data_IF_428633315011
#
_entry.id   IF_428633315011
#
_cell.length_a   1.000
_cell.length_b   1.000
_cell.length_c   1.000
_cell.angle_alpha   90.00
_cell.angle_beta   90.00
_cell.angle_gamma   90.00
#
_symmetry.space_group_name_H-M   'P 1'
#
loop_
_entity.id
_entity.type
_entity.pdbx_description
1 polymer ?
#
# COMPACT_ATOMS: atom_id res chain seq x y z
N UNK A 1 -76.85 -6.78 7.65
CA UNK A 1 -75.60 -6.08 7.12
C UNK A 1 -74.48 -5.30 8.45
N UNK A 2 -73.92 -5.92 9.32
CA UNK A 2 -73.57 -4.57 10.31
C UNK A 2 -72.27 -5.49 10.68
N UNK A 3 -70.86 -5.22 10.63
CA UNK A 3 -69.66 -5.33 11.84
C UNK A 3 -68.75 -6.41 10.58
N UNK A 4 -67.13 -6.07 11.36
CA UNK A 4 -66.61 -5.76 12.65
C UNK A 4 -64.91 -5.15 11.47
N UNK A 5 -64.48 -4.44 12.29
CA UNK A 5 -63.26 -4.05 12.53
C UNK A 5 -62.24 -5.01 13.16
N UNK A 6 -61.24 -5.27 13.04
CA UNK A 6 -59.48 -5.54 13.64
C UNK A 6 -58.85 -6.95 12.77
N UNK A 7 -57.87 -6.52 12.80
CA UNK A 7 -56.51 -7.62 13.29
C UNK A 7 -56.19 -8.23 12.11
N UNK A 8 -54.78 -7.94 11.44
CA UNK A 8 -53.42 -8.97 11.87
C UNK A 8 -52.86 -8.32 10.27
N UNK A 9 -51.86 -7.51 10.92
CA UNK A 9 -50.23 -7.95 11.30
C UNK A 9 -49.73 -8.89 10.53
N UNK A 10 -48.65 -8.77 10.08
CA UNK A 10 -47.65 -9.46 9.26
C UNK A 10 -47.56 -9.46 7.89
N UNK A 11 -47.05 -8.95 6.69
CA UNK A 11 -46.06 -9.40 5.79
C UNK A 11 -45.53 -8.39 5.41
N UNK A 12 -44.32 -7.19 6.56
CA UNK A 12 -43.46 -6.26 5.72
C UNK A 12 -42.65 -7.20 5.77
N UNK A 13 -41.42 -6.93 4.44
CA UNK A 13 -40.47 -7.66 4.72
C UNK A 13 -39.68 -9.15 4.43
N UNK A 14 -40.26 -9.67 3.05
CA UNK A 14 -39.26 -10.93 2.89
C UNK A 14 -39.18 -10.60 1.42
N UNK A 15 -38.30 -9.70 0.70
CA UNK A 15 -37.77 -10.00 -0.76
C UNK A 15 -36.25 -8.44 -0.75
N UNK A 16 -35.62 -8.81 0.27
CA UNK A 16 -34.26 -8.24 0.40
C UNK A 16 -33.08 -9.05 0.78
N UNK A 17 -32.79 -10.22 0.36
CA UNK A 17 -31.88 -11.25 0.37
C UNK A 17 -31.46 -11.90 -0.74
N UNK A 18 -30.66 -11.38 -1.76
CA UNK A 18 -29.81 -11.36 -2.63
C UNK A 18 -29.09 -10.33 -3.34
N UNK A 19 -28.28 -9.03 -2.52
CA UNK A 19 -27.57 -8.45 -3.49
C UNK A 19 -26.73 -7.69 -2.34
N UNK A 20 -26.00 -8.01 -1.29
CA UNK A 20 -24.57 -7.50 -0.53
C UNK A 20 -23.35 -8.68 -1.27
N UNK A 21 -23.06 -9.66 -1.94
CA UNK A 21 -22.25 -10.40 -1.89
C UNK A 21 -21.48 -10.42 -3.30
N UNK A 22 -21.44 -8.79 -3.48
CA UNK A 22 -20.08 -9.12 -4.59
C UNK A 22 -19.19 -7.70 -4.62
N UNK A 23 -19.37 -6.84 -3.49
CA UNK A 23 -18.19 -5.69 -3.66
C UNK A 23 -17.04 -5.61 -2.90
N UNK A 24 -16.49 -6.69 -2.52
CA UNK A 24 -15.47 -7.15 -1.22
C UNK A 24 -14.53 -7.85 -1.88
N UNK A 25 -14.78 -8.60 -3.24
CA UNK A 25 -14.02 -9.09 -3.90
C UNK A 25 -12.66 -8.57 -4.89
N UNK A 26 -12.18 -7.48 -4.49
CA UNK A 26 -11.07 -7.05 -5.19
C UNK A 26 -10.59 -5.95 -3.93
N UNK A 27 -10.32 -6.93 -3.10
CA UNK A 27 -9.76 -6.15 -1.96
C UNK A 27 -7.90 -5.43 -2.40
N UNK A 28 -8.10 -4.24 -2.83
CA UNK A 28 -7.10 -3.16 -3.22
C UNK A 28 -6.84 -2.38 -1.81
N UNK A 29 -5.93 -2.77 -1.26
CA UNK A 29 -5.54 -1.59 -0.25
C UNK A 29 -4.83 -0.87 -0.15
N UNK A 30 -5.09 0.38 -0.35
CA UNK A 30 -3.45 1.30 -0.15
C UNK A 30 -2.45 1.27 1.11
N UNK A 31 -1.28 1.33 0.92
CA UNK A 31 -0.53 1.91 1.97
C UNK A 31 0.00 3.09 1.68
N UNK A 32 0.36 4.12 2.41
CA UNK A 32 1.21 5.23 2.45
C UNK A 32 2.01 5.44 3.35
N UNK A 33 3.51 5.62 3.01
CA UNK A 33 4.62 6.11 4.21
C UNK A 33 5.10 7.62 3.36
N UNK A 34 5.43 8.28 4.65
CA UNK A 34 5.72 9.42 4.28
C UNK A 34 7.62 9.50 5.01
N UNK A 35 8.75 9.90 4.34
CA UNK A 35 9.95 9.78 4.95
C UNK A 35 10.89 11.26 4.01
N UNK A 36 11.56 11.71 4.90
CA UNK A 36 12.68 12.46 4.22
C UNK A 36 14.15 12.23 3.95
N UNK A 37 14.45 12.46 2.83
CA UNK A 37 16.33 13.08 2.51
C UNK A 37 16.26 14.07 2.93
N UNK A 38 17.33 13.54 3.57
CA UNK A 38 17.77 15.29 4.27
C UNK A 38 18.99 15.76 3.60
N UNK A 39 18.73 16.87 3.35
CA UNK A 39 19.68 17.70 2.92
C UNK A 39 21.01 17.61 2.96
N UNK A 40 22.02 17.95 1.92
CA UNK A 40 23.78 17.34 2.07
C UNK A 40 24.08 16.01 2.16
N UNK A 41 22.62 15.09 1.85
CA UNK A 41 22.64 13.67 1.54
C UNK A 41 23.87 13.42 0.70
N UNK A 42 24.57 12.64 0.49
CA UNK A 42 26.15 12.46 -0.66
C UNK A 42 25.55 11.57 -1.86
N UNK A 43 25.95 12.31 -2.79
CA UNK A 43 25.68 11.77 -4.52
C UNK A 43 26.31 10.45 -4.49
N UNK A 44 25.81 9.45 -5.42
CA UNK A 44 26.60 8.10 -5.56
C UNK A 44 26.70 7.12 -4.91
N UNK A 45 26.11 7.45 -3.69
CA UNK A 45 26.27 6.51 -2.26
C UNK A 45 24.81 6.27 -2.08
N UNK A 46 24.87 4.61 -2.19
CA UNK A 46 23.35 3.84 -1.04
C UNK A 46 23.48 4.04 0.14
N UNK A 47 22.36 4.90 0.32
CA UNK A 47 21.54 5.32 1.62
C UNK A 47 20.11 4.82 1.62
N UNK A 48 19.87 4.71 2.61
CA UNK A 48 18.53 4.32 3.35
C UNK A 48 17.80 4.90 4.03
N UNK A 49 16.76 4.97 3.54
CA UNK A 49 15.27 6.01 5.11
C UNK A 49 14.58 4.69 5.13
N UNK A 50 14.01 4.66 6.39
CA UNK A 50 12.77 3.80 6.86
C UNK A 50 11.59 4.56 7.37
N UNK A 51 10.55 4.11 6.89
CA UNK A 51 9.52 4.91 7.20
C UNK A 51 8.29 3.63 7.56
N UNK A 52 7.59 4.37 8.76
CA UNK A 52 6.39 3.24 9.31
C UNK A 52 4.90 3.68 8.72
N UNK A 53 4.22 3.26 7.57
CA UNK A 53 3.08 3.48 7.07
C UNK A 53 2.27 2.22 8.09
N UNK A 54 1.05 2.74 7.67
CA UNK A 54 -0.49 1.94 8.28
C UNK A 54 -0.43 0.68 7.69
N UNK A 55 0.15 -0.57 8.75
CA UNK A 55 -0.17 -1.98 8.80
C UNK A 55 -1.62 -2.60 8.18
N UNK A 56 -1.84 -3.29 6.96
CA UNK A 56 -3.59 -3.77 6.93
C UNK A 56 -3.92 -4.42 8.25
N UNK A 57 -3.11 -4.65 9.27
CA UNK A 57 -3.58 -5.39 10.51
C UNK A 57 -4.32 -3.64 11.15
N UNK A 58 -4.31 -2.74 10.79
CA UNK A 58 -5.16 -1.49 11.05
C UNK A 58 -6.35 -1.80 10.35
N UNK A 59 -6.44 -2.09 9.59
CA UNK A 59 -7.73 -2.08 8.48
C UNK A 59 -8.24 -3.15 8.46
N UNK A 60 -8.61 -3.50 9.51
CA UNK A 60 -9.80 -4.13 10.32
C UNK A 60 -9.89 -5.72 9.51
N UNK A 61 -10.00 -7.04 11.00
CA UNK A 61 -10.31 -8.12 10.79
C UNK A 61 -9.85 -8.99 9.67
N UNK A 62 -9.76 -9.00 8.68
CA UNK A 62 -9.42 -9.53 7.14
C UNK A 62 -8.58 -10.03 6.89
N UNK A 63 -7.60 -9.45 7.72
CA UNK A 63 -6.15 -10.93 7.16
C UNK A 63 -6.61 -12.48 7.57
N UNK A 64 -7.39 -12.90 8.16
CA UNK A 64 -7.88 -14.35 8.46
C UNK A 64 -8.71 -14.46 6.95
N UNK A 65 -9.87 -13.59 5.87
CA UNK A 65 -10.18 -13.93 5.05
C UNK A 65 -9.35 -13.67 3.77
N UNK A 66 -8.31 -13.37 3.86
CA UNK A 66 -7.78 -13.53 2.53
C UNK A 66 -6.29 -13.62 2.73
N UNK A 67 -5.98 -14.38 1.65
CA UNK A 67 -4.85 -14.78 1.25
C UNK A 67 -4.05 -14.61 -0.44
N UNK A 68 -3.01 -14.98 -0.75
CA UNK A 68 -2.09 -14.14 -1.62
C UNK A 68 -1.98 -13.13 -1.56
N UNK A 69 -1.45 -11.95 -0.55
CA UNK A 69 -1.38 -10.51 -0.96
C UNK A 69 -0.35 -10.32 -1.74
N UNK A 70 -0.50 -9.65 -2.43
CA UNK A 70 0.56 -9.41 -3.71
C UNK A 70 0.61 -7.11 -3.72
N UNK A 71 1.62 -6.97 -4.17
CA UNK A 71 1.88 -5.99 -4.32
C UNK A 71 0.96 -5.65 -5.98
N UNK A 72 0.28 -4.63 -6.41
CA UNK A 72 -0.40 -4.13 -7.51
C UNK A 72 0.41 -3.25 -8.29
N UNK A 73 0.39 -2.33 -7.22
CA UNK A 73 1.12 -0.90 -7.85
C UNK A 73 2.19 0.01 -7.02
N UNK A 74 3.12 0.33 -7.16
CA UNK A 74 3.68 1.22 -6.11
C UNK A 74 4.23 2.31 -6.67
N UNK A 75 4.17 3.46 -6.50
CA UNK A 75 4.47 5.00 -6.72
C UNK A 75 5.10 5.71 -5.26
N UNK A 76 6.46 6.54 -5.80
CA UNK A 76 6.91 7.42 -5.32
C UNK A 76 6.86 8.13 -5.63
N UNK A 77 6.93 9.96 -4.57
CA UNK A 77 6.42 11.50 -5.11
C UNK A 77 7.09 12.18 -4.12
N UNK A 78 7.91 13.03 -4.52
CA UNK A 78 8.47 14.02 -4.09
C UNK A 78 7.91 15.01 -3.79
N UNK A 79 6.92 15.02 -2.38
CA UNK A 79 5.73 16.07 -1.56
C UNK A 79 6.31 17.60 -1.19
N UNK A 80 7.73 17.49 -1.30
CA UNK A 80 8.61 18.62 -0.81
C UNK A 80 9.92 19.00 -1.01
N UNK A 81 10.52 20.62 -1.08
CA UNK A 81 11.66 20.56 -1.57
C UNK A 81 11.48 21.03 -3.05
N UNK A 82 13.17 21.51 -3.38
CA UNK A 82 13.13 21.82 -4.81
C UNK A 82 13.28 20.82 -5.81
N UNK A 83 13.46 19.92 -5.74
CA UNK A 83 13.96 18.87 -6.81
C UNK A 83 12.89 17.72 -6.74
N UNK A 84 12.81 17.09 -8.07
CA UNK A 84 11.82 16.22 -8.42
C UNK A 84 12.29 15.08 -8.29
N UNK A 85 12.06 13.76 -8.73
CA UNK A 85 12.76 12.40 -8.47
C UNK A 85 13.39 11.83 -9.33
N UNK A 86 13.86 13.06 -10.35
CA UNK A 86 14.99 12.77 -11.20
C UNK A 86 16.18 13.13 -10.78
N UNK A 87 16.32 13.34 -8.82
CA UNK A 87 17.52 13.42 -8.49
C UNK A 87 17.73 12.17 -8.03
N UNK A 88 16.63 11.18 -8.18
CA UNK A 88 17.25 10.03 -7.61
C UNK A 88 17.77 9.21 -9.24
N UNK A 89 19.38 8.46 -8.77
CA UNK A 89 19.56 7.11 -9.72
C UNK A 89 18.72 5.96 -9.83
N UNK A 90 18.84 5.40 -8.67
CA UNK A 90 17.70 4.13 -8.73
C UNK A 90 16.90 3.59 -7.17
N UNK A 91 16.37 3.48 -6.69
CA UNK A 91 15.22 3.29 -5.53
C UNK A 91 15.22 1.63 -5.92
N UNK A 92 15.38 1.19 -4.49
CA UNK A 92 14.51 -0.32 -4.19
C UNK A 92 13.97 -0.10 -2.40
N UNK A 93 12.65 -0.71 -2.69
CA UNK A 93 11.27 -0.64 -1.65
C UNK A 93 11.15 -1.87 -1.15
N UNK A 94 11.38 -2.28 0.12
CA UNK A 94 11.22 -3.02 0.84
C UNK A 94 10.02 -3.24 1.62
N UNK A 95 9.49 -4.07 2.28
CA UNK A 95 8.59 -4.63 3.17
C UNK A 95 9.16 -5.21 4.32
N UNK A 96 9.11 -5.07 5.91
CA UNK A 96 9.53 -5.80 6.81
C UNK A 96 8.40 -5.92 7.95
N UNK A 97 8.25 -7.23 8.65
CA UNK A 97 7.51 -7.01 9.62
C UNK A 97 8.06 -8.45 10.57
N UNK A 98 8.51 -8.32 11.53
CA UNK A 98 8.99 -9.53 12.63
C UNK A 98 10.00 -9.94 11.88
N UNK A 99 11.04 -9.20 11.40
CA UNK A 99 12.51 -9.67 11.23
C UNK A 99 12.52 -10.65 9.59
N UNK A 100 11.26 -10.82 9.20
CA UNK A 100 11.03 -10.94 7.64
C UNK A 100 11.47 -9.55 6.71
N UNK A 101 11.67 -9.40 5.58
CA UNK A 101 11.73 -8.61 4.50
C UNK A 101 11.96 -8.75 3.12
N UNK A 102 10.96 -8.43 2.54
CA UNK A 102 10.66 -8.73 0.77
C UNK A 102 11.15 -7.42 0.25
N UNK A 103 11.80 -7.34 -1.17
CA UNK A 103 11.97 -6.65 -2.09
C UNK A 103 10.61 -6.14 -3.35
N UNK A 104 9.95 -5.35 -2.72
CA UNK A 104 8.56 -5.78 -3.66
C UNK A 104 8.24 -4.59 -4.75
N UNK A 105 9.40 -3.52 -4.37
CA UNK A 105 9.58 -2.55 -5.98
C UNK A 105 11.00 -2.00 -5.79
N UNK A 106 10.70 -2.01 -7.02
CA UNK A 106 12.31 -1.32 -7.77
C UNK A 106 12.17 -0.44 -8.69
N UNK A 107 13.36 0.85 -9.12
CA UNK A 107 13.35 1.42 -10.44
C UNK A 107 14.68 1.59 -10.48
N UNK A 108 15.13 1.02 -11.59
CA UNK A 108 16.54 1.79 -12.12
C UNK A 108 17.11 2.47 -13.20
N UNK A 109 17.92 3.53 -13.20
CA UNK A 109 18.26 4.43 -14.21
C UNK A 109 16.82 5.20 -14.52
N UNK A 110 16.66 5.90 -13.48
CA UNK A 110 15.41 6.79 -13.20
C UNK A 110 16.20 8.00 -13.96
N UNK A 111 15.33 8.84 -15.01
CA UNK A 111 15.49 10.03 -15.72
C UNK A 111 15.73 11.18 -14.98
N UNK A 112 16.62 11.97 -15.85
CA UNK A 112 16.84 13.35 -14.97
C UNK A 112 15.75 14.32 -15.17
N UNK A 113 14.92 13.84 -16.34
CA UNK A 113 12.90 15.08 -16.38
C UNK A 113 12.07 14.29 -15.69
N UNK A 114 12.00 13.26 -15.18
CA UNK A 114 11.42 12.79 -14.32
C UNK A 114 10.69 13.97 -13.10
N UNK A 115 9.12 14.27 -13.70
CA UNK A 115 8.37 14.78 -12.05
C UNK A 115 8.26 14.54 -10.98
N UNK A 116 7.50 14.92 -10.31
CA UNK A 116 7.42 14.60 -8.98
C UNK A 116 6.99 13.26 -8.21
N UNK A 117 6.68 12.53 -9.74
CA UNK A 117 6.14 10.99 -9.20
C UNK A 117 6.99 10.29 -10.04
N UNK A 118 6.94 8.78 -9.65
CA UNK A 118 7.70 7.72 -10.45
C UNK A 118 7.05 6.25 -10.11
N UNK A 119 6.68 5.70 -10.70
CA UNK A 119 6.19 4.36 -10.75
C UNK A 119 7.36 3.68 -10.70
N UNK A 120 6.96 2.94 -9.75
CA UNK A 120 8.16 1.62 -9.40
C UNK A 120 7.84 0.46 -10.04
N UNK A 121 8.83 -0.08 -10.64
CA UNK A 121 8.80 -1.67 -11.44
C UNK A 121 8.28 -2.86 -9.76
N UNK A 122 7.22 -3.23 -10.13
CA UNK A 122 6.41 -3.85 -8.77
C UNK A 122 7.48 -5.61 -8.85
N UNK A 123 7.57 -5.81 -7.74
CA UNK A 123 7.77 -7.27 -7.65
C UNK A 123 6.21 -8.31 -7.40
N UNK A 124 5.60 -8.53 -8.49
CA UNK A 124 4.24 -9.36 -8.61
C UNK A 124 4.56 -10.43 -8.09
N UNK A 125 5.85 -11.44 -8.19
CA UNK A 125 6.00 -12.42 -7.87
C UNK A 125 6.05 -12.89 -6.29
N UNK A 126 6.20 -11.71 -5.46
CA UNK A 126 6.34 -11.97 -3.99
C UNK A 126 4.95 -12.25 -3.51
N UNK A 127 4.53 -13.05 -2.44
CA UNK A 127 3.67 -13.30 -1.89
C UNK A 127 4.00 -13.34 -0.48
N UNK A 128 2.99 -11.56 0.51
CA UNK A 128 3.41 -11.12 1.07
C UNK A 128 2.52 -11.47 3.13
N UNK A 129 2.01 -13.02 2.50
CA UNK A 129 1.18 -12.91 3.95
C UNK A 129 1.84 -12.93 4.54
N UNK A 130 3.14 -13.45 4.66
CA UNK A 130 3.80 -13.68 6.04
C UNK A 130 4.45 -12.01 6.36
N UNK A 131 4.76 -11.42 5.71
CA UNK A 131 4.68 -10.07 6.25
C UNK A 131 3.74 -9.29 6.88
N UNK A 132 2.38 -9.23 5.62
CA UNK A 132 1.25 -8.59 6.00
C UNK A 132 0.62 -9.49 7.28
N UNK A 133 0.23 -10.20 7.00
CA UNK A 133 0.07 -11.23 8.33
C UNK A 133 0.26 -11.69 9.90
N UNK A 134 1.74 -10.74 9.70
CA UNK A 134 3.37 -11.29 10.87
C UNK A 134 2.24 -11.09 11.81
N UNK A 135 1.37 -10.06 12.14
CA UNK A 135 0.64 -9.39 13.49
C UNK A 135 1.60 -8.13 13.64
N UNK A 136 2.36 -8.14 13.23
CA UNK A 136 4.08 -6.62 13.69
C UNK A 136 3.34 -5.61 12.65
N UNK A 137 3.94 -4.71 13.25
CA UNK A 137 3.70 -3.20 12.58
C UNK A 137 4.80 -3.61 11.42
N UNK A 138 4.05 -2.91 9.93
CA UNK A 138 4.67 -3.54 9.04
C UNK A 138 5.49 -1.94 8.59
N UNK A 139 6.86 -2.38 7.70
CA UNK A 139 7.85 -1.43 8.47
C UNK A 139 8.35 -0.93 6.47
N UNK A 140 8.31 -0.04 5.93
CA UNK A 140 8.57 0.31 4.76
C UNK A 140 10.47 0.90 4.89
N UNK A 141 11.41 0.04 4.27
CA UNK A 141 12.45 0.26 3.93
C UNK A 141 13.00 1.01 2.51
N UNK A 142 13.37 2.10 2.54
CA UNK A 142 13.58 2.71 0.99
C UNK A 142 15.32 2.41 1.19
N UNK A 143 16.03 2.21 0.61
CA UNK A 143 17.33 1.81 -0.29
C UNK A 143 17.69 2.47 -1.97
N UNK A 144 18.21 3.78 -1.76
CA UNK A 144 18.43 4.56 -2.96
C UNK A 144 19.60 5.07 -3.26
N UNK A 145 19.66 5.50 -4.36
CA UNK A 145 20.95 6.29 -4.14
C UNK A 145 20.81 7.51 -5.41
N UNK A 146 21.68 8.62 -5.19
CA UNK A 146 21.07 9.80 -5.56
C UNK A 146 22.05 10.32 -6.92
N UNK A 147 21.53 11.05 -7.84
CA UNK A 147 22.59 11.77 -8.97
C UNK A 147 23.23 12.78 -8.42
N UNK A 148 22.67 13.47 -7.48
CA UNK A 148 23.30 14.62 -7.01
C UNK A 148 23.06 15.08 -5.68
N UNK A 149 23.53 15.63 -4.63
CA UNK A 149 23.26 16.17 -3.00
C UNK A 149 22.28 17.45 -3.50
N UNK A 150 21.33 16.69 -2.44
CA UNK A 150 20.01 17.78 -2.30
C UNK A 150 20.39 19.06 -1.60
N UNK A 151 19.79 19.69 -2.12
CA UNK A 151 19.73 21.64 -1.59
C UNK A 151 19.04 22.00 -0.54
N UNK A 152 17.89 20.99 -0.52
CA UNK A 152 16.69 20.75 0.34
C UNK A 152 16.28 19.78 0.90
N UNK A 153 15.93 19.48 2.03
CA UNK A 153 15.01 18.49 2.48
C UNK A 153 14.18 18.30 1.61
N UNK A 154 13.85 16.61 1.25
CA UNK A 154 13.00 16.01 0.40
C UNK A 154 12.24 15.61 1.20
N UNK A 155 10.88 16.07 1.14
CA UNK A 155 9.51 15.44 1.72
C UNK A 155 9.25 14.19 0.23
N UNK A 156 9.28 12.96 1.02
CA UNK A 156 9.09 11.76 0.11
C UNK A 156 7.76 11.22 0.40
N UNK A 157 7.26 10.93 -0.64
CA UNK A 157 5.70 9.87 -0.24
C UNK A 157 5.88 9.08 -0.94
N UNK A 158 5.81 7.56 -0.40
CA UNK A 158 5.54 6.49 -1.22
C UNK A 158 3.92 5.91 -0.45
N UNK A 159 3.52 5.75 -1.67
CA UNK A 159 1.79 4.99 -2.02
C UNK A 159 2.08 3.75 -2.65
N UNK A 160 1.59 2.38 -1.96
CA UNK A 160 1.44 1.47 -2.50
C UNK A 160 0.01 0.79 -2.35
N UNK A 161 -0.22 -0.36 -3.24
CA UNK A 161 -1.73 -0.79 -3.51
C UNK A 161 -1.55 -2.25 -3.65
N UNK A 162 -1.95 -3.18 -2.42
CA UNK A 162 -1.87 -4.56 -2.16
C UNK A 162 -3.37 -4.90 -3.12
N UNK A 163 -3.37 -6.11 -4.00
CA UNK A 163 -4.11 -6.73 -4.18
C UNK A 163 -4.11 -7.86 -3.65
N UNK A 164 -5.39 -8.76 -3.27
CA UNK A 164 -5.46 -10.29 -2.37
C UNK A 164 -6.38 -11.41 -2.83
N UNK A 165 -6.43 -12.41 -2.62
CA UNK A 165 -7.69 -13.62 -3.29
C UNK A 165 -8.55 -13.55 -1.84
N UNK A 166 -9.82 -13.82 -1.83
CA UNK A 166 -10.56 -14.40 -0.68
C UNK A 166 -10.00 -15.98 -0.47
N UNK A 167 -10.14 -16.14 1.25
CA UNK A 167 -10.05 -17.44 1.23
C UNK A 167 -11.52 -18.18 1.25
N UNK A 168 -11.39 -19.14 0.19
CA UNK A 168 -12.53 -19.30 0.46
C UNK A 168 -12.36 -21.44 0.76
N UNK A 169 -13.41 -20.99 2.09
CA UNK A 169 -13.74 -21.93 3.15
C UNK A 169 -14.52 -23.28 1.71
N UNK A 170 -13.68 -24.64 1.71
CA UNK A 170 -14.18 -25.46 1.25
C UNK A 170 -15.22 -26.60 1.98
#
# INVERSE_FOLDING_TARGET
MKNLFLSAIVATAAVASCSTVSSIMQNTFPYTTNMVVTQGSPANTTLTAVGAGTSINQLVGATANVKEIRVASANMTVTAGAQSMGVFQSVKVYLSAGGSEVLIASRDNIADNIGNTLSLDVNSNQVLDNVMKSGNAVQQRIVYVLKSTPATDLGIRTSMNFSSLPVTSN
#
